data_IF_605053719439
#
_entry.id   IF_605053719439
#
_cell.length_a   1.000
_cell.length_b   1.000
_cell.length_c   1.000
_cell.angle_alpha   90.00
_cell.angle_beta   90.00
_cell.angle_gamma   90.00
#
_symmetry.space_group_name_H-M   'P 1'
#
loop_
_entity.id
_entity.type
_entity.pdbx_description
1 polymer ?
#
# COMPACT_ATOMS: atom_id res chain seq x y z
N UNK A 1 38.92 10.31 -2.00
CA UNK A 1 38.50 9.16 -2.64
C UNK A 1 36.89 9.67 -2.22
N UNK A 2 36.18 9.67 -3.72
CA UNK A 2 35.09 9.85 -3.82
C UNK A 2 34.74 8.72 -3.43
N UNK A 3 33.36 8.83 -2.00
CA UNK A 3 32.78 7.42 -2.09
C UNK A 3 31.24 7.56 -2.71
N UNK A 4 31.39 6.87 -3.74
CA UNK A 4 30.29 6.30 -4.73
C UNK A 4 28.94 6.52 -3.90
N UNK A 5 27.85 7.14 -3.84
CA UNK A 5 27.01 7.43 -2.73
C UNK A 5 26.14 7.02 -4.06
N UNK A 6 26.18 5.37 -4.36
CA UNK A 6 24.98 4.85 -5.46
C UNK A 6 23.99 5.65 -4.90
N UNK A 7 22.96 6.01 -5.64
CA UNK A 7 21.99 7.03 -5.25
C UNK A 7 20.49 5.94 -5.61
N UNK A 8 20.23 4.89 -4.37
CA UNK A 8 19.20 4.07 -4.35
C UNK A 8 18.56 5.16 -3.43
N UNK A 9 17.54 5.05 -4.31
CA UNK A 9 16.45 5.93 -3.90
C UNK A 9 15.89 4.96 -2.75
N UNK A 10 15.73 3.84 -2.24
CA UNK A 10 15.52 2.71 -1.45
C UNK A 10 17.05 2.33 -0.83
N UNK A 11 16.88 3.04 0.35
CA UNK A 11 18.12 2.31 1.29
C UNK A 11 17.72 0.61 2.09
N UNK A 12 18.55 0.00 2.53
CA UNK A 12 18.39 -0.97 3.28
C UNK A 12 17.29 -1.06 4.24
N UNK A 13 17.37 0.30 4.98
CA UNK A 13 16.39 0.43 5.80
C UNK A 13 14.73 0.34 5.11
N UNK A 14 14.88 1.19 4.22
CA UNK A 14 13.30 1.02 3.54
C UNK A 14 12.80 -0.09 3.09
N UNK A 15 14.29 -0.22 1.94
CA UNK A 15 13.63 -2.10 1.48
C UNK A 15 13.47 -2.97 2.83
N UNK A 16 13.95 -3.26 3.63
CA UNK A 16 13.60 -3.87 5.11
C UNK A 16 11.99 -3.82 5.13
N UNK A 17 11.65 -2.53 5.70
CA UNK A 17 10.90 -1.91 6.27
C UNK A 17 9.52 -2.48 5.13
N UNK A 18 9.86 -2.40 3.74
CA UNK A 18 8.67 -2.31 2.61
C UNK A 18 8.39 -3.94 2.41
N UNK A 19 9.42 -4.59 2.41
CA UNK A 19 9.04 -6.60 2.73
C UNK A 19 8.70 -6.73 4.25
N UNK A 20 8.93 -5.93 5.11
CA UNK A 20 8.10 -6.36 6.52
C UNK A 20 6.39 -6.07 6.45
N UNK A 21 6.46 -4.56 5.90
CA UNK A 21 5.18 -4.25 5.95
C UNK A 21 4.14 -5.14 4.80
N UNK A 22 5.16 -5.07 3.72
CA UNK A 22 3.76 -6.63 3.00
C UNK A 22 3.30 -7.87 3.21
N UNK A 23 4.75 -8.65 4.39
CA UNK A 23 4.49 -9.53 4.97
C UNK A 23 3.34 -9.60 5.96
N UNK A 24 3.37 -8.43 7.01
CA UNK A 24 1.89 -8.55 7.71
C UNK A 24 1.11 -8.22 6.80
N UNK A 25 0.96 -7.21 5.79
CA UNK A 25 -0.73 -6.83 5.28
C UNK A 25 -1.09 -8.43 4.74
N UNK A 26 -0.07 -9.71 4.63
CA UNK A 26 -0.38 -10.98 3.99
C UNK A 26 -1.07 -11.99 5.25
N UNK A 27 -0.39 -11.60 6.21
CA UNK A 27 -0.71 -12.36 7.44
C UNK A 27 -2.44 -11.87 8.00
N UNK A 28 -2.01 -10.44 7.76
CA UNK A 28 -3.38 -9.80 9.32
C UNK A 28 -4.77 -10.51 7.73
N UNK A 29 -3.93 -10.40 6.62
CA UNK A 29 -4.97 -10.59 5.25
C UNK A 29 -5.83 -12.41 6.10
N UNK A 30 -4.39 -13.09 6.24
CA UNK A 30 -4.71 -14.58 6.64
C UNK A 30 -5.75 -14.71 7.84
N UNK A 31 -5.23 -13.84 7.94
CA UNK A 31 -6.46 -13.57 9.98
C UNK A 31 -7.63 -13.38 9.47
N UNK A 32 -8.01 -12.21 8.82
CA UNK A 32 -9.22 -11.90 8.70
C UNK A 32 -10.16 -12.94 8.12
N UNK A 33 -10.13 -13.59 7.36
CA UNK A 33 -10.65 -14.95 6.29
C UNK A 33 -11.27 -15.81 7.76
N UNK A 34 -10.65 -15.28 8.79
CA UNK A 34 -10.57 -16.47 9.82
C UNK A 34 -12.13 -15.67 10.47
N UNK A 35 -12.19 -14.54 11.15
CA UNK A 35 -12.86 -13.98 11.72
C UNK A 35 -13.97 -13.60 11.32
N UNK A 36 -15.05 -13.71 12.71
CA UNK A 36 -16.55 -13.61 12.38
C UNK A 36 -17.33 -12.63 12.61
N UNK A 37 -16.63 -11.84 13.90
CA UNK A 37 -17.29 -10.42 13.98
C UNK A 37 -16.84 -9.51 12.82
N UNK A 38 -17.65 -8.73 13.43
CA UNK A 38 -17.94 -7.75 11.55
C UNK A 38 -16.78 -6.53 12.31
N UNK A 39 -17.11 -6.12 13.58
CA UNK A 39 -15.91 -5.15 13.57
C UNK A 39 -14.36 -5.71 13.87
N UNK A 40 -14.28 -6.85 14.09
CA UNK A 40 -12.97 -7.31 14.10
C UNK A 40 -12.22 -7.66 12.76
N UNK A 41 -13.27 -8.11 11.69
CA UNK A 41 -12.30 -8.25 10.13
C UNK A 41 -12.29 -7.49 9.44
N UNK A 42 -13.34 -5.77 9.65
CA UNK A 42 -13.49 -4.44 9.42
C UNK A 42 -12.03 -3.90 9.63
N UNK A 43 -11.62 -4.18 11.25
CA UNK A 43 -10.83 -3.60 11.57
C UNK A 43 -9.37 -3.84 11.17
N UNK A 44 -9.15 -5.46 10.92
CA UNK A 44 -7.88 -6.32 10.39
C UNK A 44 -7.43 -5.56 9.14
N UNK A 45 -8.99 -6.14 8.03
CA UNK A 45 -9.02 -5.47 6.87
C UNK A 45 -7.89 -4.37 6.47
N UNK A 46 -9.05 -3.15 7.13
CA UNK A 46 -8.47 -2.14 7.23
C UNK A 46 -7.08 -2.02 7.51
N UNK A 47 -6.86 -2.39 8.63
CA UNK A 47 -4.70 -2.56 8.58
C UNK A 47 -4.01 -3.33 7.73
N UNK A 48 -4.40 -4.20 7.13
CA UNK A 48 -4.22 -4.99 6.28
C UNK A 48 -3.82 -3.83 4.98
N UNK A 49 -4.63 -3.46 4.36
CA UNK A 49 -4.80 -2.56 3.28
C UNK A 49 -3.83 -1.29 3.64
N UNK A 50 -3.89 -0.87 4.62
CA UNK A 50 -2.99 0.37 5.24
C UNK A 50 -1.41 -0.16 5.17
N UNK A 51 -1.29 -1.28 5.24
CA UNK A 51 0.11 -1.94 5.58
C UNK A 51 0.98 -2.01 4.10
N UNK A 52 -0.18 -2.75 3.65
CA UNK A 52 -0.17 -3.04 2.17
C UNK A 52 0.76 -1.55 1.22
N UNK A 53 -0.09 -0.40 1.30
CA UNK A 53 0.13 1.02 0.74
C UNK A 53 1.39 1.43 1.68
N UNK A 54 1.74 1.03 3.01
CA UNK A 54 2.79 1.78 3.16
C UNK A 54 3.99 0.96 2.61
N UNK A 55 3.93 -0.28 2.44
CA UNK A 55 4.95 -1.02 2.51
C UNK A 55 5.44 -0.79 0.66
N UNK A 56 4.45 -0.06 0.04
CA UNK A 56 4.55 0.56 -1.65
C UNK A 56 5.61 2.05 -1.24
N UNK A 57 4.84 2.73 -0.27
CA UNK A 57 5.39 3.83 0.35
C UNK A 57 6.95 3.68 0.33
N UNK A 58 7.25 2.89 1.39
CA UNK A 58 8.34 2.71 2.13
C UNK A 58 9.38 2.21 0.31
N UNK A 59 8.73 1.87 -0.64
CA UNK A 59 9.59 1.18 -1.43
C UNK A 59 10.13 2.24 -2.47
N UNK A 60 9.24 3.46 -2.28
CA UNK A 60 9.53 4.87 -3.23
C UNK A 60 10.24 6.38 -2.41
N UNK A 61 10.36 5.73 -1.11
CA UNK A 61 11.07 6.48 -0.42
C UNK A 61 10.69 7.10 0.99
N UNK A 62 11.14 8.22 1.31
CA UNK A 62 10.28 8.46 2.98
C UNK A 62 8.67 8.56 2.49
N UNK A 63 8.01 7.56 3.39
CA UNK A 63 6.50 7.39 3.57
C UNK A 63 6.09 8.29 3.48
N UNK A 64 6.23 9.62 4.41
CA UNK A 64 5.94 10.73 4.73
C UNK A 64 5.58 11.44 3.45
N UNK A 65 6.66 11.37 2.83
CA UNK A 65 6.80 12.47 1.75
C UNK A 65 5.73 12.30 0.38
N UNK A 66 6.24 10.81 0.28
CA UNK A 66 5.47 10.13 -0.66
C UNK A 66 3.75 10.63 -0.46
N UNK A 67 3.47 9.91 0.83
CA UNK A 67 2.10 9.79 0.82
C UNK A 67 1.08 11.29 0.65
N UNK A 68 1.92 12.67 1.19
CA UNK A 68 1.45 13.53 1.17
C UNK A 68 1.33 14.44 -0.40
N UNK A 69 1.96 13.70 -1.18
CA UNK A 69 2.05 14.08 -2.73
C UNK A 69 0.82 13.25 -3.32
N UNK A 70 1.05 11.91 -2.76
CA UNK A 70 -0.15 11.59 -3.10
C UNK A 70 -2.08 11.75 -2.34
N UNK A 71 -1.73 12.58 -1.33
CA UNK A 71 -2.95 12.76 -1.01
C UNK A 71 -3.70 14.13 -1.26
N UNK A 72 -2.37 14.92 -1.62
CA UNK A 72 -2.66 16.25 -2.72
C UNK A 72 -3.12 15.98 -3.91
N UNK A 73 -2.73 15.12 -4.81
CA UNK A 73 -3.69 14.54 -6.01
C UNK A 73 -5.38 13.72 -5.51
N UNK A 74 -4.95 13.25 -4.74
CA UNK A 74 -6.59 12.85 -4.30
C UNK A 74 -7.82 14.11 -3.66
N UNK A 75 -6.75 15.01 -2.74
CA UNK A 75 -7.93 15.52 -2.28
C UNK A 75 -8.18 16.89 -3.31
N UNK A 76 -6.89 17.43 -3.82
CA UNK A 76 -7.40 18.43 -5.06
C UNK A 76 -8.26 17.77 -6.42
N UNK A 77 -8.42 16.25 -6.80
CA UNK A 77 -9.50 16.11 -7.65
C UNK A 77 -8.81 16.14 -8.97
N UNK A 78 -7.60 16.51 -9.03
CA UNK A 78 -6.77 16.95 -10.23
C UNK A 78 -5.80 15.25 -10.65
N UNK A 79 -5.77 15.05 -11.97
CA UNK A 79 -4.52 14.44 -12.02
C UNK A 79 -3.19 14.69 -12.19
N UNK A 80 -1.95 14.01 -11.39
CA UNK A 80 -0.85 14.20 -11.85
C UNK A 80 0.04 14.37 -12.88
N UNK A 81 0.73 15.14 -13.61
CA UNK A 81 1.29 14.81 -14.56
C UNK A 81 2.52 13.83 -14.55
N UNK A 82 2.28 12.76 -12.96
CA UNK A 82 3.25 11.52 -13.17
C UNK A 82 2.22 10.33 -13.29
N UNK A 83 2.22 9.73 -14.36
CA UNK A 83 1.57 8.23 -14.15
C UNK A 83 1.84 7.47 -12.72
N UNK A 84 2.98 7.56 -12.40
CA UNK A 84 3.12 6.44 -10.82
C UNK A 84 2.31 7.10 -9.53
N UNK A 85 2.64 8.73 -9.82
CA UNK A 85 1.89 9.34 -8.69
C UNK A 85 0.21 9.02 -8.90
N UNK A 86 -0.79 9.22 -10.32
CA UNK A 86 -1.58 8.41 -10.36
C UNK A 86 -2.19 7.59 -10.25
N UNK A 87 -1.00 6.40 -10.57
CA UNK A 87 -1.34 4.92 -9.80
C UNK A 87 -1.63 4.71 -8.11
N UNK A 88 -0.72 5.45 -7.73
CA UNK A 88 -0.80 5.68 -5.79
C UNK A 88 -1.46 6.31 -5.70
N UNK A 89 -2.69 7.04 -5.85
CA UNK A 89 -3.77 8.40 -5.48
C UNK A 89 -4.55 7.35 -5.81
N UNK A 90 -4.82 6.36 -7.68
CA UNK A 90 -5.86 5.31 -7.42
C UNK A 90 -5.85 4.61 -6.50
N UNK A 91 -4.41 3.87 -6.34
CA UNK A 91 -4.97 2.86 -4.64
C UNK A 91 -5.40 3.92 -3.65
N UNK A 92 -4.89 4.95 -3.20
CA UNK A 92 -5.32 5.49 -2.03
C UNK A 92 -6.90 5.46 -2.16
N UNK A 93 -7.27 6.09 -3.59
CA UNK A 93 -9.18 6.13 -3.46
C UNK A 93 -9.62 5.25 -3.65
N UNK A 94 -9.07 3.76 -3.46
CA UNK A 94 -9.63 2.15 -3.85
C UNK A 94 -9.64 2.37 -1.89
N UNK A 95 -8.71 2.55 -1.17
CA UNK A 95 -8.20 2.10 -0.35
C UNK A 95 -9.65 2.60 0.91
N UNK A 96 -9.72 3.90 0.88
CA UNK A 96 -10.87 5.07 1.44
C UNK A 96 -11.86 4.47 0.93
N UNK A 97 -12.07 4.08 -0.08
CA UNK A 97 -13.62 3.57 -0.74
C UNK A 97 -13.98 2.43 0.01
N UNK A 98 -13.22 1.65 0.12
CA UNK A 98 -12.79 0.18 0.59
C UNK A 98 -13.23 0.14 2.63
N UNK A 99 -12.77 1.02 3.60
CA UNK A 99 -12.53 1.63 4.47
C UNK A 99 -13.51 2.06 4.76
N UNK A 100 -14.30 3.33 4.44
CA UNK A 100 -15.48 4.15 4.43
C UNK A 100 -16.33 3.40 3.97
N UNK A 101 -16.60 2.40 3.33
CA UNK A 101 -17.74 1.52 2.89
C UNK A 101 -17.57 0.07 3.86
N UNK A 102 -16.84 -0.42 4.57
CA UNK A 102 -16.65 -1.64 5.23
C UNK A 102 -17.58 -2.39 5.24
N UNK A 103 -18.89 -1.88 6.16
CA UNK A 103 -19.98 -2.29 6.65
C UNK A 103 -21.10 -2.34 5.84
N UNK A 104 -20.85 -1.41 4.60
CA UNK A 104 -21.33 -1.76 4.00
C UNK A 104 -21.88 -3.35 2.64
N UNK A 105 -20.47 -3.42 2.61
CA UNK A 105 -20.55 -4.41 1.77
C UNK A 105 -20.40 -6.04 2.53
N UNK A 106 -21.45 -6.94 1.75
CA UNK A 106 -21.03 -8.48 2.05
C UNK A 106 -19.52 -8.61 2.78
N UNK A 107 -19.35 -9.86 3.71
CA UNK A 107 -18.35 -9.95 4.37
C UNK A 107 -17.06 -10.54 3.15
N UNK A 108 -17.81 -11.26 2.39
CA UNK A 108 -16.71 -11.94 1.28
C UNK A 108 -16.38 -10.96 -0.03
N UNK A 109 -17.24 -9.61 0.00
CA UNK A 109 -16.56 -9.03 -0.81
C UNK A 109 -15.55 -8.26 0.25
N UNK A 110 -16.01 -7.55 1.00
CA UNK A 110 -14.97 -6.88 2.32
C UNK A 110 -13.57 -7.46 1.69
N UNK A 111 -13.77 -8.88 2.42
CA UNK A 111 -12.35 -9.37 2.21
C UNK A 111 -11.43 -9.66 0.66
N UNK A 112 -12.39 -10.12 -0.33
CA UNK A 112 -12.02 -9.82 -1.75
C UNK A 112 -11.06 -8.80 -2.13
N UNK A 113 -11.99 -7.74 -1.91
CA UNK A 113 -11.40 -6.19 -2.04
C UNK A 113 -9.92 -5.92 -1.59
N UNK A 114 -9.71 -6.27 -0.25
CA UNK A 114 -9.01 -6.26 0.48
C UNK A 114 -7.58 -7.45 0.03
N UNK A 115 -8.06 -8.48 -0.23
CA UNK A 115 -7.28 -9.19 -0.84
C UNK A 115 -6.27 -8.56 -2.08
N UNK A 116 -7.31 -8.10 -3.21
CA UNK A 116 -7.06 -7.39 -4.48
C UNK A 116 -6.04 -5.99 -4.50
N UNK A 117 -6.32 -5.35 -3.36
CA UNK A 117 -5.31 -4.24 -2.82
C UNK A 117 -3.88 -4.73 -2.47
N UNK A 118 -3.88 -5.71 -1.63
CA UNK A 118 -2.51 -6.67 -0.97
C UNK A 118 -1.99 -7.24 -2.47
N UNK A 119 -2.72 -7.91 -3.90
CA UNK A 119 -2.49 -8.21 -4.82
C UNK A 119 -1.52 -7.29 -5.57
N UNK A 120 -2.33 -5.93 -5.86
CA UNK A 120 -2.00 -4.71 -6.32
C UNK A 120 -0.74 -4.31 -5.71
N UNK A 121 -0.49 -4.39 -4.39
CA UNK A 121 0.83 -3.51 -3.83
C UNK A 121 2.15 -4.38 -4.26
N UNK A 122 1.62 -5.77 -4.16
CA UNK A 122 2.66 -6.80 -4.43
C UNK A 122 3.32 -6.61 -5.89
N UNK A 123 2.58 -6.75 -6.76
CA UNK A 123 2.70 -6.28 -8.28
C UNK A 123 3.25 -4.88 -8.30
N UNK A 124 3.11 -3.77 -7.78
CA UNK A 124 3.48 -2.57 -7.45
C UNK A 124 5.04 -2.67 -6.72
N UNK A 125 5.42 -3.41 -5.97
CA UNK A 125 6.69 -3.65 -5.40
C UNK A 125 7.67 -4.68 -6.45
N UNK A 126 7.31 -5.64 -6.86
CA UNK A 126 8.18 -6.44 -7.92
C UNK A 126 8.66 -5.39 -8.93
N UNK A 127 7.55 -4.46 -9.56
CA UNK A 127 7.99 -3.66 -10.32
C UNK A 127 9.27 -2.51 -10.19
N UNK A 128 8.79 -2.35 -8.87
CA UNK A 128 9.88 -1.52 -8.08
C UNK A 128 11.30 -1.60 -8.34
N UNK A 129 11.06 -2.62 -7.32
CA UNK A 129 12.47 -3.42 -7.36
C UNK A 129 13.62 -4.20 -8.81
N UNK A 130 12.68 -4.03 -9.82
CA UNK A 130 12.85 -4.44 -10.74
C UNK A 130 13.50 -3.41 -11.16
N UNK A 131 12.90 -2.43 -11.22
CA UNK A 131 13.71 -1.17 -11.68
C UNK A 131 14.77 -0.66 -11.17
N UNK A 132 14.65 -0.93 -9.94
CA UNK A 132 16.17 -0.11 -8.61
C UNK A 132 16.95 -1.69 -8.42
N UNK A 133 16.68 -2.35 -9.43
CA UNK A 133 17.76 -3.82 -9.65
C UNK A 133 18.22 -4.15 -8.18
N UNK A 134 16.81 -4.66 -7.12
CA UNK A 134 16.88 -5.15 -6.22
C UNK A 134 15.86 -6.60 -6.58
#
# INVERSE_FOLDING_TARGET
MQSSVNPLLIDEYRLNWSLRYLREAKVDYECLKLLTGEEAYVSLGSTAVRKAQTAVLYALGEPSSVYNAIVTVVDGGAEADNSLINALASMERCIRSIIDNARTFPREMFIRLVGEQISIAEKLLEKIFEVYGR
#
